data_IF_242329892794
#
_entry.id   IF_242329892794
#
_cell.length_a   1.000
_cell.length_b   1.000
_cell.length_c   1.000
_cell.angle_alpha   90.00
_cell.angle_beta   90.00
_cell.angle_gamma   90.00
#
_symmetry.space_group_name_H-M   'P 1'
#
loop_
_entity.id
_entity.type
_entity.pdbx_description
1 polymer ?
#
# COMPACT_ATOMS: atom_id res chain seq x y z
N UNK A 1 -5.77 34.72 -5.03
CA UNK A 1 -5.91 33.27 -4.49
C UNK A 1 -6.44 33.73 -3.39
N UNK A 2 -7.59 32.97 -2.94
CA UNK A 2 -8.17 32.48 -1.82
C UNK A 2 -7.25 31.67 -0.95
N UNK A 3 -6.25 31.85 0.27
CA UNK A 3 -5.60 30.94 1.10
C UNK A 3 -6.82 30.04 2.01
N UNK A 4 -6.37 28.72 2.22
CA UNK A 4 -8.00 27.94 3.08
C UNK A 4 -6.75 27.85 4.12
N UNK A 5 -7.27 27.71 5.41
CA UNK A 5 -7.04 27.87 6.93
C UNK A 5 -6.92 26.60 6.85
N UNK A 6 -5.80 25.89 6.91
CA UNK A 6 -5.66 23.99 7.67
C UNK A 6 -7.09 23.77 8.45
N UNK A 7 -7.05 22.70 9.17
CA UNK A 7 -8.07 22.29 9.78
C UNK A 7 -7.15 21.42 10.92
N UNK A 8 -5.80 20.72 10.37
CA UNK A 8 -5.47 19.90 11.38
C UNK A 8 -4.33 20.24 11.08
N UNK A 9 -2.90 19.40 11.90
CA UNK A 9 -1.73 19.39 11.45
C UNK A 9 -1.25 19.16 10.52
N UNK A 10 -1.85 17.70 9.77
CA UNK A 10 -1.30 16.90 8.44
C UNK A 10 -1.63 17.53 7.28
N UNK A 11 -2.65 18.77 6.91
CA UNK A 11 -2.62 19.76 6.35
C UNK A 11 -1.85 20.74 6.12
N UNK A 12 -1.00 21.16 7.52
CA UNK A 12 0.37 21.87 7.82
C UNK A 12 1.07 21.30 7.62
N UNK A 13 1.07 19.51 7.34
CA UNK A 13 2.66 19.21 7.47
C UNK A 13 2.25 17.61 6.90
N UNK A 14 1.82 17.24 5.60
CA UNK A 14 1.65 16.20 4.73
C UNK A 14 2.34 15.58 5.24
N UNK A 15 2.28 13.98 5.70
CA UNK A 15 3.13 13.56 5.96
C UNK A 15 3.51 12.49 4.52
N UNK A 16 4.93 11.25 4.66
CA UNK A 16 5.59 11.09 3.05
C UNK A 16 4.66 10.25 2.62
N UNK A 17 3.64 9.16 3.88
CA UNK A 17 3.92 8.32 3.83
C UNK A 17 1.92 8.08 3.96
N UNK A 18 1.64 7.50 2.90
CA UNK A 18 -0.01 6.73 3.12
C UNK A 18 -0.48 5.96 4.43
N UNK A 19 -1.27 6.79 4.86
CA UNK A 19 -1.81 6.44 6.14
C UNK A 19 -3.43 5.75 6.13
N UNK A 20 -3.38 4.68 6.84
CA UNK A 20 -4.70 3.82 6.08
C UNK A 20 -5.86 4.64 6.67
N UNK A 21 -5.86 5.54 7.64
CA UNK A 21 -6.95 6.43 8.50
C UNK A 21 -7.16 7.07 7.41
N UNK A 22 -6.23 7.95 6.57
CA UNK A 22 -6.94 8.69 5.51
C UNK A 22 -8.45 7.90 4.78
N UNK A 23 -8.10 6.52 4.50
CA UNK A 23 -8.95 5.96 3.46
C UNK A 23 -10.60 6.60 3.88
N UNK A 24 -11.13 6.40 5.14
CA UNK A 24 -12.30 6.59 5.85
C UNK A 24 -13.25 5.74 5.02
N UNK A 25 -12.42 4.47 5.29
CA UNK A 25 -13.53 3.34 4.90
C UNK A 25 -13.64 3.15 3.39
N UNK A 26 -12.95 3.87 2.64
CA UNK A 26 -12.92 3.78 1.22
C UNK A 26 -11.60 2.88 0.63
N UNK A 27 -11.82 2.40 -0.70
CA UNK A 27 -11.02 1.38 -1.27
C UNK A 27 -10.42 2.33 -2.36
N UNK A 28 -9.46 3.41 -2.58
CA UNK A 28 -8.98 3.98 -3.41
C UNK A 28 -7.90 2.99 -4.24
N UNK A 29 -7.86 3.57 -5.21
CA UNK A 29 -7.27 3.07 -6.64
C UNK A 29 -6.09 3.38 -7.04
N UNK A 30 -4.93 3.63 -6.81
CA UNK A 30 -3.66 3.87 -7.14
C UNK A 30 -2.87 3.47 -8.48
N UNK A 31 -2.47 4.26 -9.11
CA UNK A 31 -1.45 4.02 -10.55
C UNK A 31 0.02 4.01 -9.63
N UNK A 32 0.87 2.94 -9.71
CA UNK A 32 2.09 2.72 -9.45
C UNK A 32 3.44 3.69 -10.47
N UNK A 33 3.55 4.48 -10.13
CA UNK A 33 4.58 5.08 -10.69
C UNK A 33 5.74 4.29 -10.80
N UNK A 34 6.25 4.31 -9.43
CA UNK A 34 7.84 3.63 -10.01
C UNK A 34 8.21 2.94 -7.97
N UNK A 35 9.09 1.83 -8.72
CA UNK A 35 8.99 1.37 -6.65
C UNK A 35 10.90 1.88 -6.93
N UNK A 36 11.03 2.12 -5.55
CA UNK A 36 12.28 2.66 -5.35
C UNK A 36 12.81 1.53 -3.72
N UNK A 37 13.93 1.82 -3.72
CA UNK A 37 14.69 1.32 -2.45
C UNK A 37 14.98 2.93 -1.92
N UNK A 38 14.32 2.76 -0.57
CA UNK A 38 15.07 4.03 0.67
C UNK A 38 15.42 3.32 1.72
N UNK A 39 16.08 4.11 2.66
CA UNK A 39 16.47 4.15 3.99
C UNK A 39 15.36 4.45 5.19
N UNK A 40 14.99 3.75 5.76
CA UNK A 40 13.58 4.07 6.47
C UNK A 40 14.14 3.69 7.96
N UNK A 41 13.58 4.65 8.89
CA UNK A 41 14.03 4.43 10.50
C UNK A 41 12.78 3.44 10.81
N UNK A 42 12.70 2.83 11.35
CA UNK A 42 11.86 2.07 11.75
C UNK A 42 11.49 2.00 13.46
N UNK A 43 10.50 1.24 14.37
CA UNK A 43 10.09 1.92 15.24
C UNK A 43 11.56 1.48 16.38
N UNK A 44 12.34 0.70 16.32
CA UNK A 44 13.10 0.65 16.91
C UNK A 44 14.59 1.63 16.78
N UNK A 45 14.45 2.62 15.85
CA UNK A 45 15.29 3.37 16.00
C UNK A 45 16.35 2.56 15.07
N UNK A 46 15.84 1.61 13.98
CA UNK A 46 17.53 1.23 12.95
C UNK A 46 16.70 1.53 11.65
N UNK A 47 17.81 2.02 10.79
CA UNK A 47 17.70 2.34 9.41
C UNK A 47 17.34 0.88 8.99
N UNK A 48 16.50 1.06 7.80
CA UNK A 48 16.47 -0.48 7.03
C UNK A 48 15.93 -0.30 5.69
N UNK A 49 16.74 -0.94 4.83
CA UNK A 49 16.69 -0.59 3.41
C UNK A 49 15.01 -1.14 3.11
N UNK A 50 13.86 -0.38 2.31
CA UNK A 50 12.48 -0.71 1.93
C UNK A 50 12.49 -0.66 0.61
N UNK A 51 11.74 -1.35 -0.09
CA UNK A 51 10.82 -0.83 -1.14
C UNK A 51 9.83 -0.06 -0.97
N UNK A 52 9.77 1.29 -1.54
CA UNK A 52 9.01 2.45 -1.41
C UNK A 52 8.17 2.46 -2.92
N UNK A 53 6.65 2.49 -2.75
CA UNK A 53 5.80 2.73 -3.83
C UNK A 53 5.49 4.32 -3.88
N UNK A 54 5.86 4.91 -5.15
CA UNK A 54 5.27 6.07 -5.35
C UNK A 54 4.14 6.14 -6.50
N UNK A 55 3.10 7.14 -6.46
CA UNK A 55 1.87 6.43 -7.18
C UNK A 55 1.66 7.77 -7.87
N UNK A 56 1.00 7.45 -9.30
CA UNK A 56 0.48 9.24 -10.28
C UNK A 56 -0.18 10.45 -9.41
N UNK A 57 -1.43 9.15 -8.56
CA UNK A 57 -2.47 10.12 -8.27
C UNK A 57 -2.21 11.23 -6.99
N UNK A 58 -0.80 10.25 -6.23
CA UNK A 58 -0.84 11.25 -5.01
C UNK A 58 0.82 11.43 -4.79
N UNK A 59 1.39 11.97 -4.23
CA UNK A 59 3.19 12.67 -3.50
C UNK A 59 2.90 12.15 -2.64
N UNK A 60 2.19 11.40 -1.81
CA UNK A 60 2.65 10.62 -0.80
C UNK A 60 3.06 9.02 -1.16
N UNK A 61 3.75 8.05 -0.71
CA UNK A 61 4.30 6.89 -0.52
C UNK A 61 3.30 5.85 0.20
N UNK A 62 4.17 4.18 -0.35
CA UNK A 62 3.27 3.58 0.36
C UNK A 62 5.06 2.71 0.89
N UNK A 63 5.10 2.53 1.65
CA UNK A 63 6.44 1.57 2.11
C UNK A 63 5.91 0.40 2.25
N UNK A 64 6.33 -1.18 1.67
CA UNK A 64 6.64 -2.26 1.12
C UNK A 64 6.98 -2.72 2.36
N UNK A 65 5.56 -3.02 3.31
CA UNK A 65 6.16 -4.10 4.39
C UNK A 65 5.47 -5.74 3.25
N UNK A 66 6.34 -6.77 3.58
CA UNK A 66 5.97 -8.00 3.22
C UNK A 66 5.25 -8.78 3.26
N UNK A 67 3.29 -8.91 3.50
CA UNK A 67 2.48 -9.03 3.34
C UNK A 67 2.06 -8.21 2.32
N UNK A 68 2.22 -6.65 2.17
CA UNK A 68 1.54 -6.04 0.86
C UNK A 68 2.74 -6.30 -0.71
N UNK A 69 3.87 -6.45 0.03
CA UNK A 69 4.87 -6.92 -0.97
C UNK A 69 4.32 -8.35 -1.70
N UNK A 70 4.14 -9.13 -1.02
CA UNK A 70 4.03 -10.74 -1.47
C UNK A 70 2.50 -10.87 -2.31
N UNK A 71 1.26 -9.70 -2.12
CA UNK A 71 0.40 -9.46 -2.50
C UNK A 71 0.41 -8.97 -4.02
N UNK A 72 1.20 -8.15 -4.16
CA UNK A 72 1.83 -7.40 -5.32
C UNK A 72 2.71 -8.27 -6.33
N UNK A 73 3.78 -8.67 -5.25
CA UNK A 73 4.40 -9.70 -6.46
C UNK A 73 3.50 -11.10 -7.14
N UNK A 74 1.98 -11.89 -6.42
CA UNK A 74 1.46 -12.55 -7.14
C UNK A 74 0.29 -11.83 -7.84
N UNK A 75 -0.13 -10.58 -8.10
CA UNK A 75 -0.49 -10.34 -9.42
C UNK A 75 0.50 -9.83 -10.47
N UNK A 76 1.69 -9.45 -10.31
CA UNK A 76 2.34 -8.31 -10.94
C UNK A 76 3.49 -8.82 -11.47
N UNK A 77 4.14 -9.99 -10.60
CA UNK A 77 5.11 -10.70 -10.39
C UNK A 77 6.51 -9.83 -10.13
N UNK A 78 7.61 -11.30 -10.41
CA UNK A 78 8.55 -10.66 -9.37
C UNK A 78 9.36 -9.25 -9.79
N UNK A 79 9.49 -8.82 -11.52
CA UNK A 79 10.15 -7.68 -11.62
C UNK A 79 9.61 -6.37 -11.00
N UNK A 80 10.06 -6.20 -10.32
CA UNK A 80 9.43 -4.59 -9.68
C UNK A 80 9.21 -3.42 -11.04
N UNK A 81 9.94 -3.62 -12.14
CA UNK A 81 9.64 -2.63 -12.91
C UNK A 81 8.73 -3.04 -13.94
N UNK A 82 7.86 -4.33 -14.07
CA UNK A 82 6.75 -4.91 -14.62
C UNK A 82 5.60 -4.37 -13.93
N UNK A 83 6.01 -4.01 -12.24
CA UNK A 83 4.70 -2.93 -11.53
C UNK A 83 4.38 -1.38 -12.08
N UNK A 84 5.28 -1.09 -12.65
CA UNK A 84 5.01 0.34 -13.16
C UNK A 84 3.91 0.53 -14.41
N UNK A 85 3.11 1.84 -13.60
CA UNK A 85 1.76 1.54 -14.85
C UNK A 85 0.42 0.91 -13.86
N UNK A 86 0.09 -0.38 -13.38
CA UNK A 86 -0.07 -1.04 -12.72
C UNK A 86 -1.38 -0.14 -11.68
N UNK A 87 -2.16 -0.78 -11.58
CA UNK A 87 -3.38 -0.17 -10.45
C UNK A 87 -3.22 -1.23 -9.31
N UNK A 88 -3.36 -0.22 -8.53
CA UNK A 88 -3.84 -0.99 -6.85
C UNK A 88 -4.68 -0.62 -6.33
N UNK A 89 -5.60 -1.96 -5.49
CA UNK A 89 -6.51 -1.01 -4.74
C UNK A 89 -6.02 -1.31 -3.58
N UNK A 90 -6.35 -0.38 -2.17
CA UNK A 90 -5.66 -0.41 -1.18
C UNK A 90 -7.07 -0.30 -0.08
N UNK A 91 -6.72 -0.79 1.12
CA UNK A 91 -7.97 -0.23 2.13
C UNK A 91 -7.19 -0.49 3.37
N UNK A 92 -7.78 -0.14 4.61
CA UNK A 92 -7.50 -0.19 5.75
C UNK A 92 -8.10 -1.41 6.22
N UNK A 93 -7.10 -2.08 7.01
CA UNK A 93 -7.42 -3.39 8.08
C UNK A 93 -6.91 -2.93 9.01
N UNK A 94 -7.42 -3.52 10.19
CA UNK A 94 -7.09 -3.52 11.46
C UNK A 94 -6.09 -4.89 11.96
N UNK A 95 -4.85 -3.97 12.63
CA UNK A 95 -4.45 -5.08 13.35
C UNK A 95 -3.97 -4.83 14.80
N UNK A 96 -4.09 -5.87 15.39
CA UNK A 96 -3.69 -5.40 17.14
C UNK A 96 -4.05 -4.28 17.21
N UNK A 97 -5.72 -3.83 16.97
CA UNK A 97 -6.11 -2.45 17.26
C UNK A 97 -5.89 -1.34 16.52
N UNK A 98 -4.62 -1.26 15.77
CA UNK A 98 -4.25 -0.39 14.80
C UNK A 98 -4.76 -0.17 13.60
N UNK A 99 -4.99 0.66 12.52
CA UNK A 99 -5.51 0.14 11.10
C UNK A 99 -4.22 0.00 10.14
N UNK A 100 -3.84 -0.59 9.39
CA UNK A 100 -2.69 -0.58 8.48
C UNK A 100 -3.27 -0.68 7.25
N UNK A 101 -2.34 0.08 6.14
CA UNK A 101 -2.24 -0.46 5.02
C UNK A 101 -2.85 -1.52 4.12
N UNK A 102 -3.26 -2.28 3.05
CA UNK A 102 -3.44 -3.44 2.76
C UNK A 102 -3.99 -3.42 1.13
N UNK A 103 -3.19 -4.51 0.61
CA UNK A 103 -3.67 -4.42 -0.90
C UNK A 103 -5.07 -5.08 -0.95
N UNK A 104 -5.99 -4.74 -1.57
CA UNK A 104 -6.96 -5.24 -1.42
C UNK A 104 -7.28 -5.99 -3.25
N UNK A 105 -6.89 -5.65 -4.13
CA UNK A 105 -6.73 -6.36 -5.40
C UNK A 105 -6.57 -5.22 -6.40
N UNK A 106 -6.74 -5.52 -7.91
CA UNK A 106 -6.36 -4.32 -8.64
C UNK A 106 -7.52 -4.70 -9.77
N UNK A 107 -7.63 -3.98 -10.96
CA UNK A 107 -8.58 -3.65 -11.75
C UNK A 107 -7.74 -4.55 -13.33
N UNK A 108 -6.68 -4.32 -12.82
CA UNK A 108 -5.88 -4.95 -14.01
C UNK A 108 -5.36 -6.55 -14.10
N UNK A 109 -5.99 -7.10 -13.26
CA UNK A 109 -5.67 -8.26 -13.24
C UNK A 109 -7.07 -9.02 -13.49
N UNK A 110 -7.44 -10.45 -14.35
CA UNK A 110 -8.25 -10.83 -15.39
C UNK A 110 -9.39 -11.29 -14.24
N UNK A 111 -8.64 -11.62 -13.10
CA UNK A 111 -9.86 -12.66 -12.56
C UNK A 111 -10.01 -12.57 -11.08
N UNK A 112 -10.35 -12.89 -9.86
CA UNK A 112 -9.68 -12.38 -8.39
C UNK A 112 -8.96 -14.00 -8.39
N UNK A 113 -7.88 -13.67 -7.12
CA UNK A 113 -6.80 -15.02 -7.19
C UNK A 113 -6.43 -14.59 -5.72
N UNK A 114 -6.48 -15.87 -5.37
CA UNK A 114 -6.02 -16.66 -4.17
C UNK A 114 -4.81 -16.30 -3.96
N UNK A 115 -4.36 -15.37 -2.76
CA UNK A 115 -2.37 -15.65 -2.26
C UNK A 115 -2.33 -16.11 -1.11
N UNK A 116 -1.29 -16.83 -1.06
CA UNK A 116 -0.86 -17.99 0.25
C UNK A 116 -0.02 -16.43 1.11
N UNK A 117 -0.16 -15.81 2.12
CA UNK A 117 0.89 -15.14 2.53
C UNK A 117 1.68 -15.99 3.87
N UNK A 118 3.06 -16.44 3.20
CA UNK A 118 3.71 -16.91 4.58
C UNK A 118 4.87 -15.74 5.63
N UNK A 119 4.23 -15.58 6.68
CA UNK A 119 5.31 -14.53 7.17
C UNK A 119 6.09 -15.87 8.16
N UNK A 120 7.74 -15.70 8.46
CA UNK A 120 8.50 -15.82 8.97
C UNK A 120 7.64 -16.23 10.43
N UNK A 121 7.65 -17.85 11.01
CA UNK A 121 6.96 -17.82 12.70
C UNK A 121 5.64 -17.85 12.87
N UNK A 122 4.98 -17.45 11.21
CA UNK A 122 3.25 -17.43 11.53
C UNK A 122 2.70 -18.49 10.16
N UNK A 123 1.20 -18.64 10.84
CA UNK A 123 1.00 -19.84 10.33
C UNK A 123 0.29 -19.16 8.86
N UNK A 124 0.08 -19.52 7.48
CA UNK A 124 -0.03 -19.32 6.51
C UNK A 124 -1.46 -18.27 6.42
N UNK A 125 -1.31 -17.48 6.02
CA UNK A 125 -3.22 -17.03 5.40
C UNK A 125 -3.37 -17.08 4.21
N UNK A 126 -4.56 -16.68 3.94
CA UNK A 126 -5.29 -16.79 2.50
C UNK A 126 -5.96 -15.91 2.21
N UNK A 127 -5.47 -14.83 1.31
CA UNK A 127 -5.84 -13.37 1.14
C UNK A 127 -6.10 -13.40 -0.61
N UNK A 128 -7.61 -12.70 -0.70
CA UNK A 128 -8.10 -12.91 -2.30
C UNK A 128 -7.66 -11.40 -2.51
N UNK A 129 -7.01 -11.09 -3.90
CA UNK A 129 -6.99 -10.14 -4.58
C UNK A 129 -8.24 -10.13 -5.41
N UNK A 130 -8.64 -8.79 -5.23
CA UNK A 130 -9.83 -8.59 -6.15
C UNK A 130 -9.98 -7.91 -7.51
N UNK A 131 -10.64 -7.89 -8.55
CA UNK A 131 -10.73 -7.28 -9.26
C UNK A 131 -11.31 -5.62 -9.61
N UNK A 132 -12.27 -5.53 -8.52
CA UNK A 132 -12.81 -4.41 -7.92
C UNK A 132 -13.09 -3.78 -6.55
N UNK A 133 -13.19 -2.53 -6.52
CA UNK A 133 -13.36 -2.03 -5.34
C UNK A 133 -14.18 -2.46 -4.39
N UNK A 134 -15.21 -3.14 -5.17
CA UNK A 134 -16.87 -3.50 -4.92
C UNK A 134 -16.70 -4.73 -4.51
N UNK A 135 -16.26 -5.61 -3.76
CA UNK A 135 -16.26 -7.13 -3.67
C UNK A 135 -17.51 -8.12 -3.90
#
# INVERSE_FOLDING_TARGET
MALTKPVDWDELYPGRFIKAGEFKGKKPTLTIKDVDLDNLIGDDGKEKVKGVISFVETPKQLPLNKTNGICLRAMFGRKLAEWNGKRVILYADKWNGEEATRVWGSPDITEPMAVEVKLPRKKPIQMTMHVKAEG
#
